data_IF_256145184889
#
_entry.id   IF_256145184889
#
_cell.length_a   1.000
_cell.length_b   1.000
_cell.length_c   1.000
_cell.angle_alpha   90.00
_cell.angle_beta   90.00
_cell.angle_gamma   90.00
#
_symmetry.space_group_name_H-M   'P 1'
#
loop_
_entity.id
_entity.type
_entity.pdbx_description
1 polymer ?
#
# COMPACT_ATOMS: atom_id res chain seq x y z
N UNK A 1 41.56 51.22 -44.70
CA UNK A 1 40.69 52.18 -43.14
C UNK A 1 40.85 51.03 -41.94
N UNK A 2 41.71 50.25 -40.98
CA UNK A 2 42.46 51.37 -40.05
C UNK A 2 41.52 50.85 -38.42
N UNK A 3 42.20 50.14 -38.32
CA UNK A 3 41.47 49.71 -36.83
C UNK A 3 41.70 50.68 -35.60
N UNK A 4 40.55 50.78 -34.96
CA UNK A 4 40.84 51.60 -33.65
C UNK A 4 40.36 50.93 -32.45
N UNK A 5 41.74 50.52 -31.59
CA UNK A 5 41.20 50.34 -30.14
C UNK A 5 40.89 51.69 -29.02
N UNK A 6 40.40 50.65 -28.09
CA UNK A 6 39.83 52.08 -26.95
C UNK A 6 40.29 51.02 -26.13
N UNK A 7 41.49 51.32 -24.81
CA UNK A 7 41.36 50.99 -23.75
C UNK A 7 40.26 51.67 -22.89
N UNK A 8 39.94 51.27 -21.80
CA UNK A 8 39.53 52.25 -20.62
C UNK A 8 39.65 51.70 -19.53
N UNK A 9 40.63 52.18 -19.09
CA UNK A 9 41.55 52.05 -17.01
C UNK A 9 40.33 51.54 -16.74
N UNK A 10 40.35 50.92 -15.23
CA UNK A 10 40.00 50.67 -14.24
C UNK A 10 39.34 51.48 -13.36
N UNK A 11 38.46 50.95 -13.00
CA UNK A 11 37.90 51.60 -11.95
C UNK A 11 38.39 50.81 -10.32
N UNK A 12 39.19 50.94 -9.33
CA UNK A 12 39.21 50.05 -8.30
C UNK A 12 37.99 50.35 -7.21
N UNK A 13 37.63 49.08 -7.48
CA UNK A 13 36.51 48.55 -6.03
C UNK A 13 37.10 48.67 -4.80
N UNK A 14 37.03 48.83 -4.00
CA UNK A 14 37.97 48.35 -2.36
C UNK A 14 36.72 47.51 -1.96
N UNK A 15 37.20 45.85 -1.93
CA UNK A 15 36.41 44.82 -1.16
C UNK A 15 36.74 45.10 0.03
N UNK A 16 35.87 45.26 0.98
CA UNK A 16 35.60 45.43 2.28
C UNK A 16 35.24 43.88 2.04
N UNK A 17 36.19 42.81 3.06
CA UNK A 17 36.18 41.63 3.88
C UNK A 17 35.51 41.85 4.84
N UNK A 18 33.76 41.89 4.71
CA UNK A 18 33.11 41.79 6.10
C UNK A 18 33.57 40.21 6.65
N UNK A 19 33.56 40.26 8.29
CA UNK A 19 33.49 38.58 8.93
C UNK A 19 32.29 37.43 7.93
N UNK A 20 33.38 36.65 7.27
CA UNK A 20 32.20 35.51 7.18
C UNK A 20 31.96 34.97 8.55
N UNK A 21 30.95 34.86 8.72
CA UNK A 21 30.00 34.49 9.59
C UNK A 21 30.14 32.79 10.06
N UNK A 22 30.91 32.17 10.91
CA UNK A 22 30.98 30.60 11.01
C UNK A 22 29.55 30.17 11.13
N UNK A 23 28.93 29.19 10.82
CA UNK A 23 27.88 28.53 9.91
C UNK A 23 27.32 28.36 12.14
N UNK A 24 26.73 28.36 12.15
CA UNK A 24 26.38 27.62 13.68
C UNK A 24 26.16 26.63 13.87
N UNK A 25 27.12 26.43 15.00
CA UNK A 25 27.19 25.00 15.17
C UNK A 25 25.91 24.51 15.95
N UNK A 26 25.75 23.30 14.65
CA UNK A 26 24.26 22.47 15.30
C UNK A 26 24.61 22.16 16.52
N UNK A 27 23.91 22.65 17.79
CA UNK A 27 23.83 21.66 18.94
C UNK A 27 22.74 20.38 18.17
N UNK A 28 23.63 19.35 18.60
CA UNK A 28 22.69 18.12 18.29
C UNK A 28 21.38 17.88 19.33
N UNK A 29 20.65 18.26 19.25
CA UNK A 29 19.23 18.35 19.57
C UNK A 29 19.18 16.67 20.54
N UNK A 30 19.27 16.84 21.66
CA UNK A 30 18.44 15.04 22.57
C UNK A 30 17.08 14.95 22.25
N UNK A 31 17.11 14.25 21.07
CA UNK A 31 15.91 13.58 20.97
C UNK A 31 15.11 12.95 22.47
N UNK A 32 13.86 12.97 21.89
CA UNK A 32 12.84 12.98 23.22
C UNK A 32 11.93 11.66 23.03
N UNK A 33 11.33 11.21 23.94
CA UNK A 33 10.85 10.06 23.88
C UNK A 33 9.51 10.29 24.40
N UNK A 34 8.33 10.31 24.35
CA UNK A 34 7.00 11.06 24.75
C UNK A 34 5.86 9.79 25.03
N UNK A 35 5.45 9.51 25.90
CA UNK A 35 4.80 7.99 26.02
C UNK A 35 3.10 8.71 26.29
N UNK A 36 2.04 7.49 25.96
CA UNK A 36 0.61 7.65 25.74
C UNK A 36 0.43 6.88 26.41
N UNK A 37 -1.20 6.71 27.04
CA UNK A 37 -1.53 5.69 27.40
C UNK A 37 -2.85 5.64 27.75
N UNK A 38 -3.50 4.80 26.97
CA UNK A 38 -5.11 4.73 27.63
C UNK A 38 -5.47 5.32 29.52
N UNK A 39 -6.34 6.68 29.31
CA UNK A 39 -6.59 6.94 30.51
C UNK A 39 -5.19 8.00 30.97
N UNK A 40 -4.32 8.36 29.96
CA UNK A 40 -3.46 9.22 30.19
C UNK A 40 -4.24 11.10 30.10
N UNK A 41 -3.18 11.84 30.70
CA UNK A 41 -3.19 13.04 30.66
C UNK A 41 -2.64 14.29 29.56
N UNK A 42 -3.84 15.29 28.37
CA UNK A 42 -2.89 16.09 27.94
C UNK A 42 -2.12 17.39 28.56
N UNK A 43 -1.48 17.20 29.54
CA UNK A 43 -1.01 18.68 30.20
C UNK A 43 0.13 19.13 29.09
N UNK A 44 0.40 20.60 29.98
CA UNK A 44 1.69 21.07 29.66
C UNK A 44 3.22 21.07 29.76
N UNK A 45 2.51 20.34 31.07
CA UNK A 45 4.23 20.61 32.26
C UNK A 45 5.09 19.62 31.70
N UNK A 46 6.37 19.84 32.04
CA UNK A 46 7.46 19.09 31.94
C UNK A 46 7.49 17.75 32.41
N UNK A 47 6.70 17.58 33.53
CA UNK A 47 5.85 15.94 34.19
C UNK A 47 5.00 15.37 33.14
N UNK A 48 4.32 15.66 32.33
CA UNK A 48 3.55 15.35 31.45
C UNK A 48 4.11 14.95 30.20
N UNK A 49 4.08 13.59 29.32
CA UNK A 49 4.50 12.81 28.19
C UNK A 49 5.52 11.96 28.91
N UNK A 50 5.89 11.71 30.57
CA UNK A 50 6.84 10.21 30.71
C UNK A 50 6.20 8.99 31.04
N UNK A 51 6.49 8.22 30.63
CA UNK A 51 6.73 6.90 31.66
C UNK A 51 5.44 6.39 32.39
N UNK A 52 5.74 7.39 33.55
CA UNK A 52 4.65 7.57 34.83
C UNK A 52 3.22 8.60 34.71
N UNK A 53 3.50 9.27 33.85
CA UNK A 53 2.31 10.50 33.31
C UNK A 53 2.43 10.71 31.92
N UNK A 54 1.68 9.31 31.28
CA UNK A 54 1.43 9.62 29.67
C UNK A 54 0.51 10.65 29.51
N UNK A 55 0.54 11.07 28.13
CA UNK A 55 -0.57 11.80 27.18
C UNK A 55 -1.74 11.02 27.01
N UNK A 56 -2.77 11.28 26.61
CA UNK A 56 -3.83 10.40 26.20
C UNK A 56 -3.86 10.36 25.48
N UNK A 57 -3.54 11.73 24.13
CA UNK A 57 -3.80 11.56 23.13
C UNK A 57 -2.67 11.50 21.83
N UNK A 58 -2.51 11.08 20.56
CA UNK A 58 -1.32 11.09 19.82
C UNK A 58 -1.16 12.75 19.02
N UNK A 59 -2.76 13.44 18.65
CA UNK A 59 -2.35 14.76 18.25
C UNK A 59 -1.51 15.81 19.02
N UNK A 60 -1.88 15.42 20.68
CA UNK A 60 -0.84 15.98 21.74
C UNK A 60 0.07 16.05 21.86
N UNK A 61 0.44 14.76 21.76
CA UNK A 61 2.21 14.42 22.13
C UNK A 61 2.16 14.76 20.27
N UNK A 62 2.61 14.62 19.17
CA UNK A 62 2.61 14.60 18.14
C UNK A 62 3.19 16.41 17.76
N UNK A 63 2.50 17.41 18.43
CA UNK A 63 2.59 18.68 18.37
C UNK A 63 3.79 19.10 19.31
N UNK A 64 4.33 18.11 20.08
CA UNK A 64 5.60 18.58 20.50
C UNK A 64 6.80 17.77 20.69
N UNK A 65 6.68 16.74 19.55
CA UNK A 65 7.54 16.01 19.07
C UNK A 65 8.12 16.68 17.89
N UNK A 66 9.64 16.56 17.44
CA UNK A 66 9.56 16.75 16.37
C UNK A 66 11.36 15.82 15.83
N UNK A 67 11.57 16.22 14.60
CA UNK A 67 12.72 15.42 13.96
C UNK A 67 13.72 14.56 14.65
N UNK A 68 13.55 13.36 14.82
CA UNK A 68 14.43 12.46 15.67
C UNK A 68 13.68 12.12 16.60
N UNK A 69 12.40 12.50 17.12
CA UNK A 69 12.14 12.60 18.45
C UNK A 69 10.98 11.32 18.02
N UNK A 70 10.39 10.25 19.20
CA UNK A 70 9.66 8.98 19.54
C UNK A 70 8.46 9.37 20.16
N UNK A 71 7.76 8.83 19.58
CA UNK A 71 6.43 8.97 20.45
C UNK A 71 5.73 7.25 20.66
N UNK A 72 5.69 6.67 21.92
CA UNK A 72 5.36 5.64 22.42
C UNK A 72 4.11 5.21 22.99
N UNK A 73 2.89 4.46 22.41
CA UNK A 73 2.10 4.09 22.69
C UNK A 73 1.66 2.59 23.60
N UNK A 74 1.63 2.98 24.53
CA UNK A 74 1.32 1.73 25.62
C UNK A 74 -0.10 1.30 24.87
N UNK A 75 -0.12 -0.07 25.70
CA UNK A 75 -1.01 -0.70 24.59
C UNK A 75 -2.48 -0.86 25.54
N UNK A 76 -3.72 -0.93 24.99
CA UNK A 76 -4.94 -1.05 25.32
C UNK A 76 -5.61 0.37 23.98
N UNK A 77 -6.62 0.56 24.52
CA UNK A 77 -7.63 0.77 23.44
C UNK A 77 -8.17 2.84 23.58
N UNK A 78 -7.64 3.04 22.57
CA UNK A 78 -7.92 4.62 22.68
C UNK A 78 -8.91 4.96 21.71
N UNK A 79 -10.16 5.16 22.69
CA UNK A 79 -11.41 5.66 21.90
C UNK A 79 -11.72 7.29 21.64
N UNK A 80 -12.57 7.69 20.89
CA UNK A 80 -12.91 8.95 20.95
C UNK A 80 -14.05 9.47 21.46
N UNK A 81 -14.76 9.09 22.54
CA UNK A 81 -15.73 9.52 23.40
C UNK A 81 -17.33 10.18 22.60
N UNK A 82 -17.32 9.79 21.97
CA UNK A 82 -18.29 10.57 21.13
C UNK A 82 -17.98 11.53 19.91
N UNK A 83 -16.86 11.88 19.83
CA UNK A 83 -16.43 12.95 19.27
C UNK A 83 -16.53 12.93 18.03
N UNK A 84 -16.61 13.83 17.04
CA UNK A 84 -17.51 14.09 15.52
C UNK A 84 -15.95 13.79 14.13
N UNK A 85 -15.07 13.66 14.83
CA UNK A 85 -13.39 13.75 14.39
C UNK A 85 -12.82 12.52 14.70
N UNK A 86 -11.70 11.94 13.94
CA UNK A 86 -10.42 11.31 14.96
C UNK A 86 -9.35 12.19 15.33
N UNK A 87 -8.05 11.34 14.96
CA UNK A 87 -6.85 12.09 15.17
C UNK A 87 -6.60 12.69 14.19
N UNK A 88 -6.24 13.87 13.43
CA UNK A 88 -5.35 14.74 13.16
C UNK A 88 -4.10 14.61 13.75
N UNK A 89 -2.73 14.24 12.16
CA UNK A 89 -1.55 14.65 12.79
C UNK A 89 -1.29 15.63 11.23
N UNK A 90 -1.17 16.96 11.17
CA UNK A 90 -1.36 18.00 10.04
C UNK A 90 -0.04 18.81 10.33
N UNK A 91 0.53 18.83 9.34
CA UNK A 91 2.13 19.48 9.61
C UNK A 91 3.24 18.64 10.36
N UNK A 92 4.85 19.42 10.24
CA UNK A 92 5.43 18.67 11.06
C UNK A 92 6.26 17.66 10.39
N UNK A 93 7.10 16.67 11.34
CA UNK A 93 7.31 15.51 11.27
C UNK A 93 8.77 14.97 10.94
N UNK A 94 9.70 14.32 10.17
CA UNK A 94 10.94 14.05 10.42
C UNK A 94 11.86 15.08 9.53
N UNK A 95 12.92 14.50 9.53
CA UNK A 95 13.48 14.96 8.04
C UNK A 95 14.38 13.72 7.88
N UNK A 96 15.61 13.67 6.82
CA UNK A 96 15.88 12.91 6.33
C UNK A 96 16.96 12.06 7.51
N UNK A 97 17.00 11.11 7.33
CA UNK A 97 17.88 10.33 8.94
C UNK A 97 17.78 10.78 10.09
N UNK A 98 16.62 11.32 10.26
CA UNK A 98 15.98 11.82 11.58
C UNK A 98 14.79 11.71 11.69
N UNK A 99 13.73 10.56 11.24
CA UNK A 99 12.62 10.19 11.28
C UNK A 99 11.87 10.24 12.65
N UNK A 100 10.55 11.60 12.50
CA UNK A 100 9.60 11.49 14.05
C UNK A 100 8.83 9.73 13.61
N UNK A 101 9.01 9.10 14.98
CA UNK A 101 8.57 7.75 15.18
C UNK A 101 7.46 7.62 15.96
N UNK A 102 6.55 7.20 15.58
CA UNK A 102 5.69 6.92 16.30
C UNK A 102 5.30 5.31 16.27
N UNK A 103 5.60 4.40 17.26
CA UNK A 103 5.88 3.14 17.82
C UNK A 103 4.61 2.71 19.14
N UNK A 104 4.01 1.42 18.96
CA UNK A 104 3.59 0.47 20.19
C UNK A 104 5.08 0.23 20.99
N UNK A 105 4.51 0.58 21.75
CA UNK A 105 5.17 -0.15 23.45
C UNK A 105 5.94 -1.97 22.96
N UNK A 106 7.08 -2.03 23.21
CA UNK A 106 7.27 -3.30 23.39
C UNK A 106 7.05 -4.19 23.82
N UNK A 107 6.05 -4.87 22.94
CA UNK A 107 5.49 -6.39 23.25
C UNK A 107 3.54 -5.83 23.80
N UNK A 108 3.65 -4.58 24.21
CA UNK A 108 2.30 -3.85 23.95
C UNK A 108 1.48 -3.90 22.25
N UNK A 109 -0.06 -4.03 22.79
CA UNK A 109 -0.96 -3.77 21.10
C UNK A 109 -1.63 -2.50 21.66
N UNK A 110 -1.42 -1.09 20.84
CA UNK A 110 -2.19 -0.04 21.02
C UNK A 110 -3.31 -0.31 20.09
N UNK A 111 -4.29 0.19 20.05
CA UNK A 111 -5.78 0.10 19.81
C UNK A 111 -6.28 1.41 19.34
N UNK A 112 -6.23 1.96 18.10
CA UNK A 112 -6.85 3.35 18.19
C UNK A 112 -8.51 2.87 17.42
N UNK A 113 -9.59 2.96 17.98
CA UNK A 113 -10.36 2.48 18.06
C UNK A 113 -11.81 3.49 17.53
N UNK A 114 -12.26 3.44 16.31
CA UNK A 114 -12.86 4.57 15.60
C UNK A 114 -14.80 4.43 16.15
N UNK A 115 -15.14 3.29 16.67
CA UNK A 115 -16.72 2.68 17.05
C UNK A 115 -17.58 3.45 17.91
N UNK A 116 -16.74 4.46 18.24
CA UNK A 116 -17.36 5.60 19.36
C UNK A 116 -17.60 7.18 18.53
N UNK A 117 -16.83 7.08 17.11
CA UNK A 117 -16.97 8.40 16.55
C UNK A 117 -18.14 8.31 16.29
N UNK A 118 -18.65 10.14 15.77
CA UNK A 118 -20.05 9.94 15.13
C UNK A 118 -19.76 11.09 14.61
N UNK A 119 -19.20 10.85 13.55
CA UNK A 119 -19.02 12.28 12.61
C UNK A 119 -20.33 12.22 11.29
N UNK A 120 -20.43 13.33 10.66
CA UNK A 120 -21.75 13.06 10.06
C UNK A 120 -21.97 12.35 9.12
N UNK A 121 -23.24 11.74 8.98
CA UNK A 121 -23.70 10.87 8.08
C UNK A 121 -23.65 11.44 6.61
N UNK A 122 -24.28 13.11 6.08
CA UNK A 122 -24.11 13.13 5.13
C UNK A 122 -23.35 13.05 4.54
N UNK A 123 -23.59 12.63 2.69
CA UNK A 123 -22.94 12.28 1.63
C UNK A 123 -21.72 13.55 1.68
N UNK A 124 -20.68 12.83 1.62
CA UNK A 124 -19.40 13.67 1.70
C UNK A 124 -19.10 14.93 3.01
N UNK A 125 -19.85 14.57 4.03
CA UNK A 125 -19.33 15.48 4.63
C UNK A 125 -18.90 15.42 6.02
N UNK A 126 -17.84 14.02 5.94
CA UNK A 126 -17.06 13.18 6.88
C UNK A 126 -15.89 13.17 6.58
N UNK A 127 -15.43 13.76 5.15
CA UNK A 127 -14.31 13.49 4.96
C UNK A 127 -12.91 14.19 5.38
N UNK A 128 -11.84 13.63 5.59
CA UNK A 128 -10.62 14.48 5.96
C UNK A 128 -9.85 15.70 5.56
N UNK A 129 -9.42 16.72 6.00
CA UNK A 129 -9.08 17.63 5.28
C UNK A 129 -7.91 18.28 6.23
N UNK A 130 -7.30 19.29 6.06
CA UNK A 130 -5.95 19.46 6.63
C UNK A 130 -6.06 20.27 7.85
N UNK A 131 -7.62 20.42 8.37
CA UNK A 131 -8.10 20.83 9.83
C UNK A 131 -9.39 19.92 10.45
N UNK A 132 -9.09 18.69 9.83
CA UNK A 132 -10.21 17.73 10.84
C UNK A 132 -9.68 16.28 9.85
N UNK A 133 -9.38 15.73 10.46
CA UNK A 133 -9.51 13.64 10.74
C UNK A 133 -10.91 13.41 10.41
N UNK A 134 -12.13 14.37 9.95
CA UNK A 134 -13.39 13.51 9.81
C UNK A 134 -13.95 11.88 10.52
N UNK A 135 -14.58 11.56 9.97
CA UNK A 135 -14.48 9.55 9.97
C UNK A 135 -13.56 8.92 9.73
N UNK A 136 -12.41 9.38 9.93
CA UNK A 136 -11.18 8.56 10.04
C UNK A 136 -10.66 8.46 11.47
N UNK A 137 -9.92 7.16 11.92
CA UNK A 137 -9.63 7.40 13.25
C UNK A 137 -7.89 8.08 13.49
N UNK A 138 -7.62 8.02 12.23
CA UNK A 138 -5.99 8.43 12.21
C UNK A 138 -6.08 9.26 10.99
N UNK A 139 -5.36 10.30 10.62
CA UNK A 139 -4.98 10.76 9.75
C UNK A 139 -3.84 12.01 9.53
N UNK A 140 -2.90 11.37 8.75
CA UNK A 140 -1.57 12.31 8.41
C UNK A 140 -1.70 12.91 7.05
N UNK A 141 -1.83 14.48 7.48
CA UNK A 141 -1.72 15.09 6.31
C UNK A 141 -0.48 16.15 6.52
N UNK A 142 -0.06 16.22 5.36
CA UNK A 142 1.74 16.94 5.04
C UNK A 142 2.55 16.75 6.10
N UNK A 143 2.65 15.79 6.68
CA UNK A 143 3.90 15.24 7.38
C UNK A 143 4.88 14.27 6.79
N UNK A 144 6.11 14.79 6.44
CA UNK A 144 7.47 14.31 5.78
C UNK A 144 8.24 13.66 6.50
N UNK A 145 8.82 12.21 6.77
CA UNK A 145 9.37 11.23 7.15
C UNK A 145 8.95 10.96 8.71
N UNK A 146 7.83 10.35 8.58
CA UNK A 146 6.75 9.89 9.84
C UNK A 146 7.20 8.57 9.23
N UNK A 147 7.13 7.55 10.76
CA UNK A 147 7.62 6.36 10.91
C UNK A 147 6.42 5.54 11.81
N UNK A 148 5.36 5.00 11.15
CA UNK A 148 4.25 4.10 12.38
C UNK A 148 4.61 2.71 12.61
N UNK A 149 5.08 2.60 13.78
CA UNK A 149 5.36 0.92 13.81
C UNK A 149 3.98 0.22 14.67
N UNK A 150 3.56 -0.90 14.54
CA UNK A 150 2.71 -1.91 15.35
C UNK A 150 1.82 -1.16 15.98
N UNK A 151 0.61 -0.39 14.89
CA UNK A 151 -0.32 0.67 15.22
C UNK A 151 -1.25 -0.61 15.40
N UNK A 152 -2.45 -0.56 16.12
CA UNK A 152 -4.01 -1.20 15.51
C UNK A 152 -4.76 -0.01 15.03
N UNK A 153 -5.49 -0.21 13.73
CA UNK A 153 -6.56 0.83 14.33
C UNK A 153 -7.88 0.02 13.03
N UNK A 154 -9.10 0.33 13.79
CA UNK A 154 -10.05 -0.54 13.49
C UNK A 154 -11.32 0.89 13.54
N UNK A 155 -12.01 -0.54 13.38
CA UNK A 155 -14.01 0.23 13.53
C UNK A 155 -13.89 1.57 13.12
N UNK A 156 -13.23 2.28 12.40
CA UNK A 156 -13.22 3.89 12.00
C UNK A 156 -14.84 4.03 10.46
N UNK A 157 -15.41 4.71 10.62
CA UNK A 157 -16.76 5.17 10.18
C UNK A 157 -16.67 5.44 8.61
N UNK A 158 -15.26 5.81 8.07
CA UNK A 158 -14.95 6.24 6.79
C UNK A 158 -14.21 5.38 6.10
N UNK A 159 -12.95 4.45 7.38
CA UNK A 159 -11.91 3.94 6.75
C UNK A 159 -11.01 3.97 7.49
N UNK A 160 -9.87 3.53 7.84
CA UNK A 160 -8.89 3.16 9.17
C UNK A 160 -7.76 4.34 9.04
N UNK A 161 -6.87 4.39 8.23
CA UNK A 161 -6.33 5.25 8.14
C UNK A 161 -5.84 6.43 6.98
N UNK A 162 -5.71 7.42 6.85
CA UNK A 162 -5.50 8.52 5.66
C UNK A 162 -4.04 9.29 5.76
N UNK A 163 -3.95 9.02 4.96
CA UNK A 163 -2.41 10.18 4.61
C UNK A 163 -2.68 11.05 3.33
N UNK A 164 -2.80 11.58 3.43
CA UNK A 164 -2.67 12.87 2.73
C UNK A 164 -1.43 14.12 2.54
N UNK A 165 -1.74 15.21 1.31
CA UNK A 165 -0.80 16.12 1.20
C UNK A 165 0.51 15.86 0.66
N UNK A 166 1.49 16.26 1.22
CA UNK A 166 2.94 16.00 1.07
C UNK A 166 3.32 15.10 2.17
N UNK A 167 3.91 13.97 2.16
CA UNK A 167 4.37 12.99 3.32
C UNK A 167 5.83 12.38 2.76
N UNK A 168 6.82 12.67 1.84
CA UNK A 168 8.29 11.87 2.04
C UNK A 168 8.82 11.23 2.69
N UNK A 169 8.64 10.21 2.54
CA UNK A 169 9.53 9.01 3.38
C UNK A 169 8.52 8.32 4.65
N UNK A 170 6.77 9.02 4.46
CA UNK A 170 6.23 8.00 5.34
C UNK A 170 6.43 6.53 5.38
N UNK A 171 6.59 5.88 6.31
CA UNK A 171 6.80 4.85 6.31
C UNK A 171 5.38 4.09 7.52
N UNK A 172 4.44 3.03 7.21
CA UNK A 172 3.97 2.41 7.80
C UNK A 172 4.55 0.47 8.00
N UNK A 173 4.78 0.15 9.35
CA UNK A 173 5.33 -0.62 9.22
C UNK A 173 4.54 -1.73 10.43
N UNK A 174 4.41 -2.90 10.26
CA UNK A 174 3.61 -3.82 11.80
C UNK A 174 2.65 -3.58 11.75
N UNK A 175 1.46 -2.75 11.05
CA UNK A 175 -0.09 -2.20 11.23
C UNK A 175 -0.46 -2.96 11.29
N UNK A 176 -1.73 -2.81 11.87
CA UNK A 176 -3.15 -3.49 11.24
C UNK A 176 -4.61 -2.36 11.27
N UNK A 177 -5.20 -2.84 9.94
CA UNK A 177 -6.26 -1.51 9.31
C UNK A 177 -7.42 -2.79 9.23
N UNK A 178 -8.47 -2.74 10.47
CA UNK A 178 -9.12 -3.74 10.36
C UNK A 178 -10.92 -3.32 10.39
N UNK A 179 -12.29 -3.86 9.85
CA UNK A 179 -13.40 -3.32 10.44
C UNK A 179 -13.72 -2.30 10.03
N UNK A 180 -12.90 -1.11 9.27
CA UNK A 180 -13.24 0.05 8.84
C UNK A 180 -14.34 -0.03 8.18
N UNK A 181 -15.05 1.04 7.42
CA UNK A 181 -15.94 1.66 6.65
C UNK A 181 -17.56 1.59 6.95
N UNK A 182 -17.89 1.84 8.40
CA UNK A 182 -18.91 1.28 8.67
C UNK A 182 -20.20 2.15 8.69
N UNK A 183 -19.83 3.24 7.77
CA UNK A 183 -20.64 4.76 8.31
C UNK A 183 -21.39 4.38 6.71
N UNK A 184 -20.88 4.29 5.70
CA UNK A 184 -21.59 4.56 4.50
C UNK A 184 -20.80 3.89 3.58
N UNK A 185 -21.09 4.07 1.96
CA UNK A 185 -20.60 3.61 0.97
C UNK A 185 -19.50 4.27 0.35
N UNK A 186 -19.10 5.34 0.92
CA UNK A 186 -18.53 6.41 0.18
C UNK A 186 -16.69 6.01 0.30
N UNK A 187 -16.66 5.38 1.35
CA UNK A 187 -15.41 5.09 1.42
C UNK A 187 -15.28 3.80 2.51
N UNK A 188 -14.22 2.81 2.92
CA UNK A 188 -14.55 1.79 3.70
C UNK A 188 -12.47 1.14 3.90
N UNK A 189 -11.32 1.77 3.09
CA UNK A 189 -9.80 1.82 2.74
C UNK A 189 -9.47 1.18 4.76
N UNK A 190 -8.49 0.47 4.60
CA UNK A 190 -8.02 0.23 5.48
C UNK A 190 -6.93 1.28 6.28
N UNK A 191 -6.06 1.04 4.83
CA UNK A 191 -4.97 2.28 5.07
C UNK A 191 -5.17 2.75 3.60
N UNK A 192 -5.28 4.06 3.29
CA UNK A 192 -5.03 5.10 1.67
C UNK A 192 -3.72 5.82 1.75
N UNK A 193 -2.91 5.78 1.10
CA UNK A 193 -1.78 7.04 0.75
C UNK A 193 -2.63 7.51 -0.62
N UNK A 194 -2.71 9.13 -0.32
CA UNK A 194 -2.75 10.26 -1.12
C UNK A 194 -2.13 11.10 -1.53
N UNK A 195 -2.18 12.03 -2.17
CA UNK A 195 -1.60 13.29 -2.34
C UNK A 195 0.24 13.11 -3.15
N UNK A 196 0.85 13.43 -2.37
CA UNK A 196 2.39 13.54 -3.36
C UNK A 196 3.73 12.93 -1.96
N UNK A 197 4.80 12.29 -2.58
CA UNK A 197 5.76 11.70 -1.44
C UNK A 197 6.74 10.67 -2.19
N UNK A 198 7.80 11.09 -1.69
CA UNK A 198 9.08 9.82 -2.65
C UNK A 198 9.28 9.02 -1.21
N UNK A 199 9.72 7.67 -1.79
CA UNK A 199 10.05 6.85 -1.24
C UNK A 199 9.42 6.54 0.12
N UNK A 200 8.27 6.33 0.04
CA UNK A 200 6.96 6.03 1.32
C UNK A 200 7.10 4.32 1.58
N UNK A 201 6.75 3.33 2.59
CA UNK A 201 6.70 2.17 3.00
C UNK A 201 5.45 1.98 3.17
N UNK A 202 4.87 0.85 2.69
CA UNK A 202 4.08 0.07 3.69
C UNK A 202 4.81 -1.43 3.70
N UNK A 203 4.73 -1.64 4.57
CA UNK A 203 5.17 -3.10 5.13
C UNK A 203 5.18 -4.09 6.39
N UNK A 204 4.57 -5.08 5.96
CA UNK A 204 4.55 -5.95 6.98
C UNK A 204 3.18 -5.57 7.76
N UNK A 205 1.81 -5.15 7.18
CA UNK A 205 0.89 -4.89 6.98
C UNK A 205 -0.06 -5.42 6.91
N UNK A 206 -1.26 -5.48 8.04
CA UNK A 206 -2.34 -6.01 7.53
C UNK A 206 -3.80 -5.45 7.33
N UNK A 207 -4.47 -5.49 6.38
CA UNK A 207 -5.64 -5.10 5.92
C UNK A 207 -6.57 -6.05 5.68
N UNK A 208 -7.49 -5.83 6.88
CA UNK A 208 -9.02 -6.63 6.95
C UNK A 208 -9.99 -6.43 6.97
N UNK A 209 -11.26 -7.17 6.63
CA UNK A 209 -12.72 -6.85 6.90
C UNK A 209 -12.97 -5.41 6.52
N UNK A 210 -12.62 -5.00 6.45
CA UNK A 210 -12.77 -3.69 5.70
C UNK A 210 -13.84 -3.55 4.58
N UNK A 211 -14.77 -2.42 4.71
CA UNK A 211 -16.02 -2.87 4.45
C UNK A 211 -16.89 -1.93 4.12
N UNK A 212 -17.75 -1.16 3.13
CA UNK A 212 -18.34 -0.26 3.24
C UNK A 212 -19.89 -0.43 3.53
N UNK A 213 -20.18 0.01 4.80
CA UNK A 213 -21.05 -0.33 5.83
C UNK A 213 -21.95 0.73 5.70
N UNK A 214 -23.23 0.67 6.73
CA UNK A 214 -24.07 1.62 6.62
C UNK A 214 -25.57 1.39 6.01
N UNK A 215 -26.44 2.44 5.81
CA UNK A 215 -27.80 1.62 5.23
C UNK A 215 -27.74 1.57 3.82
N UNK A 216 -28.02 1.17 3.45
CA UNK A 216 -27.91 0.92 1.31
C UNK A 216 -26.65 0.74 0.96
N UNK A 217 -25.37 0.34 1.93
CA UNK A 217 -24.09 0.09 1.65
C UNK A 217 -24.23 -0.88 0.69
N UNK A 218 -23.45 -1.02 -0.55
CA UNK A 218 -23.40 -2.31 -1.60
C UNK A 218 -21.96 -2.92 -0.85
N UNK A 219 -21.05 -2.40 -0.69
CA UNK A 219 -19.99 -3.13 -0.55
C UNK A 219 -18.43 -2.54 -1.23
N UNK A 220 -18.99 -1.85 -1.81
CA UNK A 220 -17.64 -1.07 -2.84
C UNK A 220 -16.98 -0.05 -2.08
N UNK A 221 -15.59 0.40 -2.87
CA UNK A 221 -14.57 1.19 -2.20
C UNK A 221 -14.43 0.87 -0.74
N UNK A 222 -14.21 -0.09 -0.69
CA UNK A 222 -13.49 -0.31 0.79
C UNK A 222 -12.42 -1.95 0.81
N UNK A 223 -11.89 -1.28 0.45
CA UNK A 223 -10.01 -2.28 -0.01
C UNK A 223 -9.25 -1.98 1.33
N UNK A 224 -8.64 -3.08 1.19
CA UNK A 224 -7.29 -2.91 2.42
C UNK A 224 -6.46 -1.95 2.34
N UNK A 225 -5.85 -2.16 1.02
CA UNK A 225 -4.40 -0.45 1.03
C UNK A 225 -5.27 -0.55 -0.26
N UNK A 226 -5.02 1.24 -0.74
CA UNK A 226 -4.94 2.21 -1.87
C UNK A 226 -3.86 3.44 -1.37
N UNK A 227 -3.09 3.27 -2.85
CA UNK A 227 -2.32 3.71 -2.82
C UNK A 227 -2.03 4.77 -4.27
N UNK A 228 -2.92 6.00 -4.32
CA UNK A 228 -2.75 6.97 -5.34
C UNK A 228 -2.11 8.03 -5.15
N UNK A 229 -0.97 7.97 -5.65
CA UNK A 229 0.28 9.11 -5.04
C UNK A 229 0.35 9.67 -6.28
N UNK A 230 0.77 11.08 -6.20
CA UNK A 230 1.35 12.12 -7.53
C UNK A 230 2.63 12.07 -7.36
N UNK A 231 3.92 11.95 -8.73
CA UNK A 231 4.84 12.32 -8.48
C UNK A 231 5.70 11.21 -7.74
N UNK A 232 5.75 9.74 -7.17
CA UNK A 232 5.94 9.30 -6.62
C UNK A 232 7.37 8.29 -7.30
N UNK A 233 8.27 8.44 -6.82
CA UNK A 233 9.26 7.76 -7.27
C UNK A 233 9.91 6.89 -5.85
N UNK A 234 10.08 5.64 -5.79
CA UNK A 234 10.73 4.60 -4.42
C UNK A 234 9.64 4.12 -3.87
N UNK A 235 8.06 4.63 -3.79
CA UNK A 235 7.15 3.60 -3.10
C UNK A 235 7.32 2.03 -3.30
N UNK A 236 7.57 1.59 -1.68
CA UNK A 236 7.52 0.02 -1.70
C UNK A 236 6.21 -0.09 -0.84
N UNK A 237 6.19 -1.03 -1.43
CA UNK A 237 4.82 -2.03 -0.40
C UNK A 237 4.71 -3.42 -0.54
N UNK A 238 5.23 -3.99 0.53
CA UNK A 238 5.51 -5.04 0.52
C UNK A 238 5.55 -5.55 2.05
N UNK A 239 5.52 -7.25 1.63
CA UNK A 239 5.13 -8.19 3.07
C UNK A 239 3.68 -8.10 3.18
N UNK A 240 2.94 -7.31 3.37
CA UNK A 240 1.53 -7.12 3.27
C UNK A 240 0.50 -8.16 3.44
N UNK A 241 -0.53 -8.47 4.12
CA UNK A 241 -1.49 -9.26 4.02
C UNK A 241 -2.89 -8.16 3.64
N UNK A 242 -4.02 -8.86 2.84
CA UNK A 242 -5.13 -8.13 2.84
C UNK A 242 -6.26 -8.92 2.36
N UNK A 243 -7.04 -8.95 3.24
CA UNK A 243 -7.72 -10.34 3.20
C UNK A 243 -9.51 -9.69 3.43
N UNK A 244 -10.66 -10.39 2.75
CA UNK A 244 -12.32 -10.09 3.56
C UNK A 244 -12.41 -8.85 3.13
N UNK A 245 -11.44 -8.07 2.56
CA UNK A 245 -11.96 -6.62 2.50
C UNK A 245 -13.27 -6.39 1.32
N UNK A 246 -14.82 -5.90 1.21
CA UNK A 246 -15.60 -5.93 0.28
C UNK A 246 -15.04 -5.52 -0.94
N UNK A 247 -14.48 -4.87 -1.22
CA UNK A 247 -13.89 -4.31 -2.63
C UNK A 247 -12.93 -5.57 -2.92
N UNK A 248 -11.31 -4.69 -2.83
CA UNK A 248 -10.52 -5.01 -3.30
C UNK A 248 -9.11 -5.27 -2.33
N UNK A 249 -8.19 -6.15 -2.35
CA UNK A 249 -6.96 -6.24 -1.50
C UNK A 249 -6.16 -5.46 -1.56
N UNK A 250 -5.67 -4.77 -3.10
CA UNK A 250 -4.85 -3.27 -2.84
C UNK A 250 -5.30 -3.22 -4.45
N UNK A 251 -5.76 -1.94 -4.22
CA UNK A 251 -5.70 -1.11 -5.15
C UNK A 251 -5.08 0.52 -5.44
N UNK A 252 -4.44 0.29 -6.66
CA UNK A 252 -3.74 1.96 -7.12
C UNK A 252 -4.64 2.71 -8.30
N UNK A 253 -5.78 2.45 -8.21
CA UNK A 253 -6.78 3.15 -9.29
C UNK A 253 -6.43 4.96 -8.51
N UNK A 254 -5.78 5.50 -9.86
CA UNK A 254 -5.65 6.97 -9.63
C UNK A 254 -7.12 7.80 -9.67
N UNK A 255 -7.49 8.28 -8.02
CA UNK A 255 -7.94 9.36 -8.11
C UNK A 255 -7.87 10.75 -8.79
N UNK A 256 -6.64 11.19 -9.21
CA UNK A 256 -6.04 12.24 -9.70
C UNK A 256 -6.77 12.46 -10.81
N UNK A 257 -7.58 13.78 -11.37
CA UNK A 257 -7.83 14.32 -12.17
C UNK A 257 -7.35 14.66 -13.20
N UNK A 258 -6.13 16.09 -12.93
CA UNK A 258 -6.03 16.97 -14.17
C UNK A 258 -4.88 15.85 -14.87
N UNK A 259 -4.47 16.30 -16.21
CA UNK A 259 -3.05 16.02 -17.16
C UNK A 259 -2.50 16.56 -16.35
N UNK A 260 -1.47 16.10 -15.45
CA UNK A 260 -0.76 16.88 -14.69
C UNK A 260 0.62 16.30 -15.73
N UNK A 261 1.45 17.36 -15.37
CA UNK A 261 2.41 17.60 -16.14
C UNK A 261 3.96 16.77 -15.69
N UNK A 262 3.34 15.88 -14.61
CA UNK A 262 3.66 15.03 -13.47
C UNK A 262 3.89 14.09 -13.61
N UNK A 263 5.17 13.26 -13.36
CA UNK A 263 5.82 11.69 -13.79
C UNK A 263 4.88 10.53 -13.75
N UNK A 264 5.12 9.39 -14.17
CA UNK A 264 4.55 8.33 -13.93
C UNK A 264 4.81 8.04 -12.65
N UNK A 265 3.91 7.70 -12.00
CA UNK A 265 4.19 7.02 -10.37
C UNK A 265 3.93 5.15 -10.73
N UNK A 266 5.56 4.73 -10.29
CA UNK A 266 4.89 3.51 -10.51
C UNK A 266 5.96 3.36 -9.03
N UNK A 267 5.15 1.82 -8.72
CA UNK A 267 5.45 1.18 -7.25
C UNK A 267 6.03 -0.06 -7.51
N UNK A 268 6.84 -0.33 -6.17
CA UNK A 268 7.30 -1.97 -5.56
C UNK A 268 6.20 -2.64 -5.04
N UNK A 269 5.64 -3.57 -5.40
CA UNK A 269 4.61 -4.19 -4.75
C UNK A 269 4.97 -5.38 -5.04
N UNK A 270 5.75 -6.11 -3.60
CA UNK A 270 6.47 -6.76 -3.13
C UNK A 270 6.30 -7.55 -2.33
N UNK A 271 5.98 -9.40 -2.68
CA UNK A 271 5.83 -10.14 -1.64
C UNK A 271 4.48 -10.18 -0.68
N UNK A 272 3.07 -9.72 -0.97
CA UNK A 272 2.34 -8.93 -0.72
C UNK A 272 1.80 -10.94 -1.04
N UNK A 273 0.43 -10.70 0.18
CA UNK A 273 -0.85 -11.22 0.31
C UNK A 273 -2.02 -11.13 0.18
N UNK A 274 -2.61 -11.45 -1.14
CA UNK A 274 -3.93 -11.18 -1.15
C UNK A 274 -5.17 -11.92 -1.35
N UNK A 275 -6.39 -12.42 -0.28
CA UNK A 275 -6.83 -13.33 -0.34
C UNK A 275 -8.44 -13.23 -0.18
N UNK A 276 -9.79 -13.93 -0.82
CA UNK A 276 -11.12 -13.33 -0.41
C UNK A 276 -11.38 -12.07 0.17
N UNK A 277 -10.77 -11.18 -1.49
CA UNK A 277 -11.61 -9.88 -1.12
C UNK A 277 -12.66 -9.79 -1.99
N UNK A 278 -13.54 -9.05 -1.92
CA UNK A 278 -14.93 -9.37 -2.22
C UNK A 278 -16.20 -10.15 -1.77
N UNK A 279 -15.63 -10.25 -0.47
CA UNK A 279 -16.28 -10.65 0.48
C UNK A 279 -16.01 -10.17 2.16
N UNK A 280 -17.25 -10.35 2.96
CA UNK A 280 -17.44 -9.81 4.27
C UNK A 280 -16.53 -10.43 4.67
N UNK A 281 -16.45 -10.46 6.06
CA UNK A 281 -15.83 -10.40 7.17
C UNK A 281 -16.37 -12.63 7.57
N UNK A 282 -17.33 -12.04 7.52
CA UNK A 282 -18.68 -13.36 7.68
C UNK A 282 -18.66 -14.53 6.26
N UNK A 283 -17.77 -13.69 5.45
CA UNK A 283 -17.79 -14.86 4.51
C UNK A 283 -18.46 -14.95 2.80
N UNK A 284 -19.91 -13.78 3.62
CA UNK A 284 -20.44 -13.88 2.81
C UNK A 284 -20.46 -12.58 1.29
N UNK A 285 -20.56 -12.88 0.28
CA UNK A 285 -19.69 -12.16 -1.11
C UNK A 285 -20.75 -10.85 -0.81
N UNK A 286 -19.39 -9.83 -1.17
CA UNK A 286 -20.47 -8.47 -1.68
C UNK A 286 -20.40 -8.29 -3.01
N UNK A 287 -21.58 -7.81 -2.84
CA UNK A 287 -22.29 -8.18 -4.17
C UNK A 287 -21.68 -7.15 -5.15
N UNK A 288 -21.55 -5.96 -4.27
CA UNK A 288 -20.86 -4.63 -5.69
C UNK A 288 -19.58 -4.08 -5.29
N UNK A 289 -18.48 -4.92 -4.35
CA UNK A 289 -17.29 -4.86 -4.65
C UNK A 289 -16.67 -5.42 -5.47
N UNK A 290 -15.65 -5.06 -6.25
CA UNK A 290 -15.28 -5.76 -7.58
C UNK A 290 -14.21 -7.45 -6.85
N UNK A 291 -13.91 -6.85 -5.99
CA UNK A 291 -12.95 -8.41 -5.75
C UNK A 291 -11.92 -8.58 -5.97
N UNK A 292 -11.09 -7.93 -6.40
CA UNK A 292 -9.53 -8.11 -6.91
C UNK A 292 -8.41 -8.75 -5.62
N UNK A 293 -7.94 -9.25 -5.96
CA UNK A 293 -6.80 -9.55 -4.93
C UNK A 293 -5.30 -7.97 -5.36
N UNK A 294 -5.38 -7.84 -6.57
CA UNK A 294 -4.62 -6.45 -7.10
C UNK A 294 -5.18 -6.03 -8.38
N UNK A 295 -5.58 -4.72 -7.62
CA UNK A 295 -6.23 -3.73 -8.74
C UNK A 295 -4.80 -3.09 -9.18
N UNK A 296 -4.32 -3.14 -10.52
CA UNK A 296 -2.57 -2.20 -10.73
C UNK A 296 -2.73 -0.65 -11.01
N UNK A 297 -4.03 0.12 -11.07
CA UNK A 297 -4.56 1.23 -11.64
C UNK A 297 -5.42 1.42 -12.58
N UNK A 298 -6.16 2.17 -13.38
CA UNK A 298 -6.86 2.89 -13.52
C UNK A 298 -7.40 4.18 -13.25
N UNK A 299 -8.36 4.64 -13.87
CA UNK A 299 -8.59 6.35 -12.99
C UNK A 299 -10.09 6.86 -13.70
N UNK A 300 -10.65 7.59 -12.57
CA UNK A 300 -11.87 7.78 -13.04
C UNK A 300 -11.73 8.34 -15.14
N UNK A 301 -13.46 8.28 -15.19
CA UNK A 301 -13.69 8.24 -16.74
C UNK A 301 -13.57 10.10 -16.99
N UNK A 302 -12.81 10.34 -17.87
CA UNK A 302 -12.98 11.85 -18.42
C UNK A 302 -11.60 12.48 -17.42
N UNK A 303 -10.98 11.70 -16.52
CA UNK A 303 -9.63 12.04 -16.06
C UNK A 303 -8.74 12.28 -16.70
N UNK A 304 -7.47 12.51 -17.37
CA UNK A 304 -6.13 12.81 -18.05
C UNK A 304 -4.87 12.28 -16.98
N UNK A 305 -4.98 11.93 -15.78
CA UNK A 305 -3.68 11.72 -15.07
C UNK A 305 -3.23 10.05 -15.83
N UNK A 306 -2.21 9.75 -15.49
CA UNK A 306 -1.17 8.69 -15.87
C UNK A 306 -1.43 8.09 -14.74
N UNK A 307 -1.67 6.54 -14.75
CA UNK A 307 -1.32 5.53 -14.31
C UNK A 307 -0.81 3.83 -14.69
N UNK A 308 0.11 3.12 -13.77
CA UNK A 308 0.24 2.17 -14.12
C UNK A 308 2.12 2.09 -13.44
N UNK A 309 2.75 1.22 -14.46
CA UNK A 309 3.93 1.43 -14.67
C UNK A 309 4.71 0.80 -13.14
N UNK A 310 4.08 0.28 -12.47
CA UNK A 310 4.19 -0.42 -11.58
C UNK A 310 5.03 -1.68 -11.41
N UNK A 311 5.97 -2.38 -10.92
CA UNK A 311 6.46 -3.30 -10.65
C UNK A 311 6.00 -4.42 -9.57
N UNK A 312 5.65 -5.69 -9.86
CA UNK A 312 4.76 -6.00 -9.03
C UNK A 312 5.23 -7.58 -9.18
N UNK A 313 5.59 -7.86 -7.74
CA UNK A 313 6.96 -9.17 -7.88
C UNK A 313 6.86 -9.81 -6.74
N UNK A 314 6.54 -11.19 -6.72
CA UNK A 314 6.31 -11.89 -5.43
C UNK A 314 5.35 -12.43 -4.84
N UNK A 315 4.51 -11.59 -5.24
CA UNK A 315 3.25 -11.54 -5.14
C UNK A 315 2.09 -12.93 -4.62
N UNK A 316 1.29 -13.16 -3.85
CA UNK A 316 -0.12 -14.18 -3.62
C UNK A 316 -1.30 -13.97 -3.83
N UNK A 317 -1.61 -14.28 -4.73
CA UNK A 317 -2.96 -13.98 -4.84
C UNK A 317 -4.18 -15.47 -4.88
N UNK A 318 -4.93 -15.27 -4.21
CA UNK A 318 -5.73 -16.25 -4.48
C UNK A 318 -7.24 -15.98 -3.50
N UNK A 319 -8.15 -16.99 -4.49
CA UNK A 319 -9.54 -17.27 -3.88
C UNK A 319 -10.23 -15.44 -3.44
N UNK A 320 -9.92 -14.63 -4.68
CA UNK A 320 -10.68 -13.26 -4.61
C UNK A 320 -11.90 -13.42 -5.06
N UNK A 321 -13.00 -12.95 -5.07
CA UNK A 321 -14.19 -13.04 -5.91
C UNK A 321 -14.11 -12.89 -7.43
N UNK A 322 -13.13 -11.99 -7.28
CA UNK A 322 -12.83 -11.42 -8.73
C UNK A 322 -11.64 -12.00 -9.71
N UNK A 323 -10.50 -11.01 -10.18
CA UNK A 323 -9.27 -11.33 -10.51
C UNK A 323 -8.51 -11.60 -9.47
N UNK A 324 -7.25 -12.12 -9.69
CA UNK A 324 -5.85 -12.39 -9.02
C UNK A 324 -5.48 -10.89 -9.11
N UNK A 325 -5.27 -10.48 -10.49
CA UNK A 325 -3.87 -9.46 -10.98
C UNK A 325 -4.75 -8.78 -11.91
N UNK A 326 -5.25 -7.30 -11.76
CA UNK A 326 -5.98 -6.74 -12.78
C UNK A 326 -5.39 -5.33 -13.13
N UNK A 327 -4.97 -5.22 -14.88
CA UNK A 327 -4.50 -4.02 -14.49
C UNK A 327 -5.22 -2.84 -14.76
N UNK A 328 -6.48 -2.73 -14.49
CA UNK A 328 -7.81 -2.08 -14.23
C UNK A 328 -7.87 -0.86 -15.42
N UNK A 329 -6.90 -1.08 -16.49
CA UNK A 329 -6.98 0.23 -17.47
C UNK A 329 -7.99 0.48 -18.23
N UNK A 330 -8.91 0.53 -18.31
CA UNK A 330 -10.02 0.89 -19.48
C UNK A 330 -10.17 2.27 -19.78
N UNK A 331 -9.40 3.40 -19.18
CA UNK A 331 -9.90 4.38 -19.00
C UNK A 331 -8.75 5.36 -19.85
N UNK A 332 -7.93 4.81 -20.52
CA UNK A 332 -6.98 5.01 -20.89
C UNK A 332 -5.87 5.51 -20.37
N UNK A 333 -4.58 5.86 -20.84
CA UNK A 333 -3.26 6.86 -20.23
C UNK A 333 -2.36 5.37 -18.92
N UNK A 334 -2.48 4.12 -19.30
CA UNK A 334 -1.87 3.66 -18.60
C UNK A 334 -0.59 2.99 -19.04
N UNK A 335 0.53 3.10 -18.11
CA UNK A 335 2.16 3.02 -18.23
C UNK A 335 2.74 1.52 -18.10
N UNK A 336 3.12 0.80 -18.38
CA UNK A 336 3.34 -0.94 -18.54
C UNK A 336 3.46 -1.22 -17.53
N UNK A 337 3.17 -2.39 -17.23
CA UNK A 337 3.68 -2.84 -15.59
C UNK A 337 4.81 -4.09 -16.09
N UNK A 338 5.68 -4.06 -15.05
CA UNK A 338 6.22 -5.41 -14.81
C UNK A 338 5.56 -6.70 -13.93
N UNK A 339 5.11 -6.89 -14.45
CA UNK A 339 4.45 -8.66 -13.41
C UNK A 339 4.93 -9.65 -13.62
N UNK A 340 6.13 -9.93 -12.39
CA UNK A 340 6.76 -10.82 -12.26
C UNK A 340 6.85 -12.04 -11.54
N UNK A 341 6.93 -13.23 -11.41
CA UNK A 341 6.91 -14.53 -9.96
C UNK A 341 5.85 -13.97 -9.33
N UNK A 342 4.69 -14.03 -9.77
CA UNK A 342 3.81 -13.66 -8.98
C UNK A 342 2.68 -15.37 -8.98
N UNK A 343 2.08 -15.89 -7.98
CA UNK A 343 1.03 -16.30 -7.92
C UNK A 343 -0.70 -15.85 -8.09
N UNK A 344 -1.39 -16.63 -8.65
CA UNK A 344 -2.85 -16.65 -8.46
C UNK A 344 -3.21 -18.13 -8.29
N UNK A 345 -3.84 -18.55 -6.99
CA UNK A 345 -4.18 -19.89 -6.83
C UNK A 345 -5.87 -19.88 -6.86
N UNK A 346 -7.30 -20.10 -7.60
CA UNK A 346 -8.16 -20.12 -6.99
C UNK A 346 -8.85 -18.98 -6.82
N UNK A 347 -8.28 -17.62 -7.78
CA UNK A 347 -8.81 -16.29 -8.29
C UNK A 347 -10.28 -16.78 -8.79
N UNK A 348 -11.03 -15.48 -8.68
CA UNK A 348 -12.40 -15.55 -9.60
C UNK A 348 -13.19 -16.88 -9.29
N UNK A 349 -13.44 -16.37 -8.00
CA UNK A 349 -14.87 -17.43 -7.04
C UNK A 349 -15.88 -17.10 -7.52
N UNK A 350 -16.27 -16.21 -8.46
CA UNK A 350 -17.52 -16.04 -8.57
C UNK A 350 -17.73 -17.09 -9.43
N UNK A 351 -19.23 -17.58 -8.76
CA UNK A 351 -19.93 -18.51 -9.39
C UNK A 351 -21.32 -18.50 -10.08
N UNK A 352 -21.30 -16.98 -10.44
CA UNK A 352 -22.23 -16.76 -11.53
C UNK A 352 -22.08 -16.40 -12.96
N UNK A 353 -22.91 -17.45 -13.59
CA UNK A 353 -22.65 -17.92 -14.79
C UNK A 353 -23.06 -16.92 -15.65
N UNK A 354 -24.19 -15.80 -15.39
CA UNK A 354 -23.83 -14.31 -16.20
C UNK A 354 -23.37 -13.34 -16.06
N UNK A 355 -21.71 -13.44 -15.42
CA UNK A 355 -20.70 -12.06 -15.70
C UNK A 355 -19.22 -13.01 -15.94
N UNK A 356 -19.87 -14.71 -16.88
CA UNK A 356 -18.53 -14.77 -18.07
C UNK A 356 -17.88 -16.21 -16.69
N UNK A 357 -17.10 -16.34 -18.04
CA UNK A 357 -16.74 -18.05 -16.94
C UNK A 357 -15.16 -17.98 -16.23
N UNK A 358 -15.59 -18.62 -15.18
CA UNK A 358 -14.18 -18.19 -14.14
C UNK A 358 -13.02 -18.77 -14.74
N UNK A 359 -12.03 -17.43 -14.61
CA UNK A 359 -10.96 -17.32 -14.71
C UNK A 359 -9.90 -16.27 -15.59
N UNK A 360 -9.43 -15.49 -14.30
CA UNK A 360 -8.76 -14.08 -14.27
C UNK A 360 -7.62 -13.98 -13.74
N UNK A 361 -7.16 -14.82 -13.39
CA UNK A 361 -5.78 -15.07 -12.53
C UNK A 361 -5.28 -13.39 -12.70
N UNK A 362 -4.94 -13.35 -14.28
CA UNK A 362 -3.77 -12.02 -14.46
C UNK A 362 -4.56 -11.59 -15.54
N UNK A 363 -5.41 -10.34 -15.83
CA UNK A 363 -6.43 -9.66 -16.77
C UNK A 363 -5.05 -8.22 -16.78
N UNK A 364 -4.44 -8.31 -17.94
CA UNK A 364 -3.41 -7.38 -18.67
C UNK A 364 -4.17 -7.41 -20.16
N UNK A 365 -4.50 -6.26 -20.47
CA UNK A 365 -5.72 -5.72 -22.07
C UNK A 365 -4.87 -4.54 -22.31
N UNK A 366 -5.06 -3.67 -21.41
CA UNK A 366 -5.02 -2.32 -21.57
C UNK A 366 -3.75 -1.16 -22.14
N UNK A 367 -2.43 -2.24 -21.73
CA UNK A 367 -0.87 -1.68 -22.33
C UNK A 367 -0.37 -2.81 -23.32
N UNK A 368 -0.41 -2.34 -24.44
CA UNK A 368 0.38 -3.82 -25.20
C UNK A 368 2.28 -4.10 -25.01
N UNK A 369 2.88 -2.81 -23.90
CA UNK A 369 3.65 -3.15 -23.89
C UNK A 369 4.14 -3.68 -21.83
N UNK A 370 2.98 -4.00 -21.39
CA UNK A 370 3.05 -4.87 -20.24
C UNK A 370 3.81 -6.24 -20.34
N UNK A 371 4.50 -6.40 -19.62
CA UNK A 371 5.02 -7.76 -19.48
C UNK A 371 5.00 -8.48 -18.02
N UNK A 372 4.21 -9.38 -18.65
CA UNK A 372 3.87 -10.56 -17.40
C UNK A 372 5.16 -11.86 -17.89
N UNK A 373 5.69 -12.01 -16.82
CA UNK A 373 7.12 -13.21 -16.93
C UNK A 373 6.84 -14.46 -15.38
N UNK A 374 7.43 -15.23 -15.50
CA UNK A 374 7.46 -16.62 -14.72
C UNK A 374 6.27 -16.27 -13.67
N UNK A 375 5.09 -15.92 -14.02
CA UNK A 375 4.46 -15.70 -13.29
C UNK A 375 2.96 -17.33 -13.30
N UNK A 376 2.55 -17.33 -12.02
CA UNK A 376 1.93 -18.88 -11.98
C UNK A 376 0.35 -18.63 -11.98
N UNK A 377 -0.03 -19.32 -12.67
CA UNK A 377 -1.68 -19.05 -12.43
C UNK A 377 -2.49 -20.99 -12.04
N UNK A 378 -2.90 -20.90 -11.29
CA UNK A 378 -3.55 -22.51 -10.92
C UNK A 378 -4.73 -22.45 -10.25
N UNK A 379 -5.54 -23.42 -10.56
CA UNK A 379 -6.95 -23.93 -10.08
C UNK A 379 -6.70 -25.27 -9.81
N UNK A 380 -7.72 -25.46 -8.43
CA UNK A 380 -7.70 -27.18 -8.13
C UNK A 380 -9.04 -27.78 -8.27
N UNK A 381 -9.63 -26.82 -9.08
CA UNK A 381 -10.95 -27.10 -10.03
C UNK A 381 -10.79 -26.77 -11.34
N UNK A 382 -11.26 -27.86 -12.47
CA UNK A 382 -11.48 -27.03 -13.71
C UNK A 382 -12.06 -26.18 -14.12
N UNK A 383 -11.61 -24.75 -14.26
CA UNK A 383 -11.98 -23.42 -14.48
C UNK A 383 -11.66 -22.92 -16.24
N UNK A 384 -12.12 -22.33 -17.01
CA UNK A 384 -11.47 -21.38 -17.62
C UNK A 384 -10.52 -20.52 -17.52
N UNK A 385 -9.21 -20.57 -16.87
CA UNK A 385 -8.59 -20.24 -16.74
C UNK A 385 -7.74 -19.50 -16.88
N UNK A 386 -7.42 -18.23 -17.62
CA UNK A 386 -5.97 -17.98 -18.64
C UNK A 386 -5.10 -18.45 -18.07
N UNK A 387 -4.82 -19.95 -18.29
CA UNK A 387 -3.17 -20.66 -18.18
C UNK A 387 -2.51 -19.81 -18.69
N UNK A 388 -1.32 -19.07 -17.84
CA UNK A 388 -0.33 -18.58 -18.48
C UNK A 388 0.81 -19.48 -18.79
N UNK A 389 1.09 -19.46 -20.04
CA UNK A 389 1.75 -21.13 -20.78
C UNK A 389 3.14 -20.50 -20.84
N UNK A 390 3.25 -19.44 -19.80
CA UNK A 390 4.60 -19.06 -20.73
C UNK A 390 5.53 -18.33 -19.67
N UNK A 391 6.84 -18.54 -19.36
CA UNK A 391 7.81 -17.87 -18.63
C UNK A 391 7.73 -16.22 -18.85
N UNK A 392 7.39 -15.80 -19.85
CA UNK A 392 7.29 -14.36 -20.33
C UNK A 392 6.17 -13.83 -21.18
N UNK A 393 5.08 -13.14 -21.08
CA UNK A 393 4.04 -12.78 -22.07
C UNK A 393 3.84 -11.26 -21.46
N UNK A 394 3.61 -10.84 -23.10
CA UNK A 394 3.32 -9.29 -23.73
C UNK A 394 1.59 -9.17 -23.91
N UNK A 395 0.93 -8.35 -23.48
CA UNK A 395 -0.39 -8.21 -23.17
C UNK A 395 -0.85 -8.53 -24.97
N UNK A 396 -2.48 -9.16 -25.07
CA UNK A 396 -2.38 -10.46 -25.97
C UNK A 396 -3.88 -10.19 -26.29
N UNK A 397 -4.70 -9.54 -25.52
CA UNK A 397 -6.19 -9.68 -26.13
C UNK A 397 -7.32 -9.07 -26.93
N UNK A 398 -6.12 -7.77 -27.45
CA UNK A 398 -6.10 -6.64 -28.62
C UNK A 398 -5.63 -6.18 -29.65
N UNK A 399 -4.40 -6.56 -29.73
CA UNK A 399 -3.55 -6.44 -30.62
C UNK A 399 -3.41 -7.51 -31.63
N UNK A 400 -3.99 -8.93 -31.38
CA UNK A 400 -4.62 -9.55 -32.61
C UNK A 400 -3.09 -10.31 -32.91
N UNK A 401 -2.25 -10.66 -31.75
CA UNK A 401 -1.27 -11.55 -31.49
C UNK A 401 -1.70 -12.86 -31.11
N UNK A 402 -0.94 -14.18 -31.90
CA UNK A 402 -1.26 -15.35 -31.32
C UNK A 402 -1.02 -15.64 -29.82
N UNK A 403 -1.30 -15.90 -28.85
CA UNK A 403 -0.56 -16.44 -27.64
C UNK A 403 0.22 -17.46 -27.99
N UNK A 404 1.49 -17.05 -28.72
CA UNK A 404 3.10 -18.26 -28.50
C UNK A 404 3.25 -18.77 -27.58
N UNK A 405 3.30 -20.07 -27.47
CA UNK A 405 3.08 -21.22 -26.60
C UNK A 405 5.35 -21.09 -26.09
N UNK A 406 5.48 -20.95 -25.24
CA UNK A 406 6.71 -21.84 -24.70
C UNK A 406 6.77 -23.32 -25.14
N UNK A 407 7.65 -23.99 -25.71
CA UNK A 407 7.78 -24.91 -25.62
C UNK A 407 8.86 -25.57 -24.53
N UNK A 408 8.66 -26.23 -23.49
CA UNK A 408 7.46 -27.65 -23.52
C UNK A 408 6.46 -26.88 -22.31
N UNK A 409 5.32 -27.47 -22.53
CA UNK A 409 4.41 -26.75 -22.01
C UNK A 409 4.67 -27.53 -20.78
N UNK A 410 4.60 -26.71 -19.57
CA UNK A 410 4.66 -27.16 -17.65
C UNK A 410 2.72 -27.20 -17.64
N UNK A 411 2.81 -28.61 -17.27
CA UNK A 411 1.31 -28.95 -16.27
C UNK A 411 1.32 -29.27 -15.32
N UNK A 412 0.54 -27.97 -14.62
CA UNK A 412 0.83 -27.70 -12.92
C UNK A 412 -0.30 -28.60 -12.29
N UNK A 413 0.17 -28.97 -11.41
CA UNK A 413 -0.62 -30.57 -10.34
C UNK A 413 -0.80 -30.12 -9.19
N UNK A 414 -1.80 -29.79 -8.54
CA UNK A 414 -1.51 -30.15 -6.85
C UNK A 414 -0.27 -30.14 -6.23
N UNK A 415 0.45 -31.12 -6.74
CA UNK A 415 1.56 -32.18 -6.19
C UNK A 415 2.96 -30.64 -6.64
N UNK A 416 2.77 -30.36 -7.27
CA UNK A 416 3.88 -29.08 -7.73
C UNK A 416 4.38 -28.16 -6.83
N UNK A 417 3.25 -27.71 -5.75
CA UNK A 417 3.21 -26.88 -4.32
C UNK A 417 3.42 -28.25 -3.23
N UNK A 418 4.03 -27.45 -1.96
CA UNK A 418 4.17 -28.09 -0.85
C UNK A 418 2.99 -28.20 0.27
N UNK A 419 2.65 -27.18 -0.39
CA UNK A 419 0.51 -27.51 0.12
C UNK A 419 0.13 -26.10 -0.08
N UNK A 420 -1.01 -26.80 -0.85
CA UNK A 420 -2.77 -26.16 -0.70
C UNK A 420 -3.47 -25.53 0.27
N UNK A 421 -2.93 -25.48 1.89
CA UNK A 421 -3.23 -25.20 2.64
C UNK A 421 -3.30 -23.96 3.06
N UNK A 422 -4.07 -22.53 2.83
CA UNK A 422 -3.96 -21.09 3.44
C UNK A 422 -4.24 -21.11 5.05
N UNK A 423 -4.23 -21.89 5.87
CA UNK A 423 -4.92 -22.18 7.24
C UNK A 423 -4.07 -20.86 7.84
N UNK A 424 -2.72 -21.14 7.42
CA UNK A 424 -1.78 -19.55 7.87
C UNK A 424 -1.83 -18.35 7.81
N UNK A 425 -2.41 -17.86 6.86
CA UNK A 425 -2.44 -16.52 6.22
C UNK A 425 -3.33 -16.09 7.30
N UNK A 426 -3.99 -16.12 7.84
CA UNK A 426 -4.86 -15.92 9.08
C UNK A 426 -4.47 -15.88 10.44
N UNK A 427 -2.92 -16.71 10.41
CA UNK A 427 -2.57 -16.70 11.70
C UNK A 427 -1.67 -15.79 12.19
N UNK A 428 -0.94 -15.87 12.88
CA UNK A 428 -0.22 -14.44 13.50
C UNK A 428 1.06 -14.41 12.73
N UNK A 429 1.71 -13.49 12.48
CA UNK A 429 3.16 -13.03 11.71
C UNK A 429 4.17 -13.52 12.49
N UNK A 430 5.28 -13.53 11.71
CA UNK A 430 6.73 -14.00 12.36
C UNK A 430 7.15 -13.09 13.18
N UNK A 431 8.57 -13.38 14.06
CA UNK A 431 8.92 -12.57 14.22
C UNK A 431 9.48 -11.33 13.40
N UNK A 432 10.05 -10.01 13.84
CA UNK A 432 10.16 -8.70 13.30
C UNK A 432 8.60 -8.17 12.37
N UNK A 433 7.48 -9.50 12.40
CA UNK A 433 6.49 -9.13 12.02
C UNK A 433 6.11 -9.49 10.02
N UNK A 434 7.26 -10.26 9.93
CA UNK A 434 7.39 -11.15 8.91
C UNK A 434 6.38 -11.72 8.38
N UNK A 435 5.64 -12.87 6.91
CA UNK A 435 4.89 -13.36 6.44
C UNK A 435 5.04 -14.41 6.96
N UNK A 436 3.99 -15.50 7.77
CA UNK A 436 4.57 -16.84 8.84
C UNK A 436 5.04 -17.54 7.51
N UNK A 437 5.94 -18.53 7.92
CA UNK A 437 6.73 -19.51 7.63
C UNK A 437 5.65 -20.32 7.35
N UNK A 438 5.29 -21.10 6.02
CA UNK A 438 4.78 -22.10 5.83
C UNK A 438 5.16 -23.14 4.64
N UNK A 439 4.67 -23.81 4.23
CA UNK A 439 4.78 -24.62 2.33
C UNK A 439 3.62 -24.13 1.65
N UNK A 440 2.64 -23.28 2.17
CA UNK A 440 1.28 -22.87 1.25
C UNK A 440 2.35 -22.09 -0.33
N UNK A 441 1.63 -22.82 -1.04
CA UNK A 441 1.94 -22.46 -2.62
C UNK A 441 3.86 -22.29 -2.80
N UNK A 442 4.52 -23.48 -1.72
CA UNK A 442 5.88 -23.30 -2.44
C UNK A 442 6.20 -24.69 -2.67
N UNK A 443 6.92 -24.40 -4.08
CA UNK A 443 7.23 -24.77 -5.25
C UNK A 443 7.78 -26.39 -4.21
N UNK A 444 7.19 -27.76 -4.98
CA UNK A 444 8.01 -29.21 -4.35
C UNK A 444 9.20 -29.08 -4.99
N UNK A 445 10.28 -29.67 -4.14
CA UNK A 445 11.77 -30.14 -4.50
C UNK A 445 11.44 -30.86 -5.41
N UNK A 446 12.49 -30.60 -6.85
CA UNK A 446 12.00 -31.39 -8.02
C UNK A 446 10.84 -31.28 -9.43
N UNK A 447 10.27 -30.64 -8.69
CA UNK A 447 8.94 -30.15 -9.84
C UNK A 447 8.56 -28.90 -10.09
N UNK A 448 8.22 -29.25 -11.42
CA UNK A 448 8.57 -27.87 -12.86
C UNK A 448 8.49 -27.36 -12.60
N UNK A 449 8.31 -26.52 -11.17
CA UNK A 449 8.13 -24.77 -11.13
C UNK A 449 9.75 -24.41 -10.89
N UNK A 450 10.60 -25.41 -10.55
CA UNK A 450 12.08 -25.42 -10.21
C UNK A 450 12.88 -24.77 -11.23
N UNK A 451 13.73 -24.03 -12.00
CA UNK A 451 14.53 -23.45 -12.66
C UNK A 451 13.81 -23.47 -14.00
N UNK A 452 12.88 -23.64 -14.08
CA UNK A 452 12.10 -23.48 -15.69
C UNK A 452 11.61 -22.07 -15.95
N UNK A 453 12.06 -21.14 -14.75
CA UNK A 453 11.90 -19.34 -15.54
C UNK A 453 13.04 -19.15 -16.59
N UNK A 454 12.07 -17.66 -16.69
CA UNK A 454 13.75 -17.10 -17.59
C UNK A 454 13.89 -15.46 -17.41
N UNK A 455 15.24 -15.17 -17.37
CA UNK A 455 15.91 -13.95 -17.20
C UNK A 455 15.71 -12.92 -18.33
N UNK A 456 14.86 -13.72 -19.04
CA UNK A 456 15.01 -12.81 -20.38
C UNK A 456 13.52 -11.34 -20.12
N UNK A 457 14.12 -9.89 -19.86
CA UNK A 457 13.50 -8.93 -19.42
C UNK A 457 12.79 -8.80 -17.98
N UNK A 458 14.09 -9.49 -17.36
CA UNK A 458 13.51 -9.28 -15.27
C UNK A 458 14.20 -8.24 -15.02
N UNK A 459 13.02 -7.95 -14.16
CA UNK A 459 13.03 -6.60 -13.59
C UNK A 459 14.70 -6.90 -12.77
N UNK A 460 14.90 -5.26 -12.69
CA UNK A 460 16.47 -5.15 -11.49
C UNK A 460 16.11 -5.78 -9.99
N UNK A 461 15.02 -5.48 -9.48
CA UNK A 461 14.78 -5.67 -8.50
C UNK A 461 14.61 -7.74 -7.79
N UNK A 462 14.70 -8.29 -8.99
CA UNK A 462 14.76 -9.48 -9.12
C UNK A 462 15.71 -10.12 -9.01
N UNK A 463 16.63 -9.94 -8.52
CA UNK A 463 18.54 -10.96 -8.49
C UNK A 463 18.49 -11.83 -8.16
N UNK A 464 18.49 -12.73 -9.69
CA UNK A 464 18.93 -14.51 -9.33
C UNK A 464 20.14 -14.96 -10.20
N UNK A 465 20.79 -15.58 -8.94
CA UNK A 465 22.35 -16.47 -9.53
C UNK A 465 21.84 -17.00 -10.40
N UNK A 466 21.11 -18.02 -10.63
CA UNK A 466 20.42 -19.23 -11.50
C UNK A 466 19.50 -18.83 -12.55
N UNK A 467 19.08 -20.00 -13.02
CA UNK A 467 17.98 -20.20 -13.40
C UNK A 467 16.11 -19.59 -13.08
N UNK A 468 15.95 -18.68 -13.00
CA UNK A 468 14.70 -18.69 -12.14
C UNK A 468 13.58 -19.68 -11.87
N UNK A 469 12.75 -19.47 -10.48
CA UNK A 469 11.65 -20.30 -10.49
C UNK A 469 10.52 -19.81 -11.00
N UNK A 470 9.72 -20.57 -11.16
CA UNK A 470 8.22 -19.52 -11.31
C UNK A 470 7.39 -19.64 -10.01
N UNK A 471 6.68 -18.69 -10.20
CA UNK A 471 6.40 -18.42 -8.94
C UNK A 471 6.60 -17.79 -8.23
N UNK A 472 6.27 -17.80 -7.12
CA UNK A 472 6.80 -16.20 -5.82
C UNK A 472 7.67 -16.32 -5.22
N UNK A 473 7.66 -18.06 -4.84
CA UNK A 473 8.73 -18.37 -3.75
C UNK A 473 10.07 -18.85 -4.84
N UNK A 474 11.51 -18.16 -4.16
CA UNK A 474 12.67 -18.96 -4.46
C UNK A 474 12.60 -20.60 -4.00
N UNK A 475 13.19 -21.63 -4.71
CA UNK A 475 13.46 -23.04 -3.68
C UNK A 475 14.23 -22.67 -3.06
N UNK A 476 13.74 -23.64 -1.80
CA UNK A 476 14.59 -23.81 -0.30
C UNK A 476 14.42 -24.95 -0.10
#
# INVERSE_FOLDING_TARGET
MTTRRRLLLGAGGLLLAGPVAAPPLLHAREHKAFHLAPGGEDGDGPSHGTPERPFATLPHAYARAGAGDTIVLRGGVYGFGGRTSGWLLAGGGGLPGQPLRIEAFPGETPVIDGSDLRPSDGAYEAWPSRSTAGGFPIVFWDTPYVEVTGLTVRNGPLGGCHVNGSHPGFRAERCRFHDNGWLNDEHGVGLGLYGSGDGNVVRNCDAFGNHGGGEGATGSNADGFQVSLADSVGTLIAGNRAWRNSDDGFDFFSTLQAADARGVTGYLVDGNWSFENGYRSDGAMAPKGDGNGFKLGGRRRGAQSRHGGHTVIRNLSWANKSNGFDDNGSAGGIEPLQVWNNVSLNDARNVDPAMGDPGYAFVFVNHPDTVLGNNVAFATQGRNEILIRKAVERCNLRNGRPWNLFEPRLVLTATDFASLDDAVARGPRGPGGTLPVSGFLRPTRGGCLIGHGTRDGLPTELRVSEMPDLGAYPAG
#
